data_IF_962162715587
#
_entry.id   IF_962162715587
#
_cell.length_a   1.000
_cell.length_b   1.000
_cell.length_c   1.000
_cell.angle_alpha   90.00
_cell.angle_beta   90.00
_cell.angle_gamma   90.00
#
_symmetry.space_group_name_H-M   'P 1'
#
loop_
_entity.id
_entity.type
_entity.pdbx_description
1 polymer ?
#
# COMPACT_ATOMS: atom_id res chain seq x y z
N UNK A 1 6.94 25.84 7.84
CA UNK A 1 7.46 25.55 6.22
C UNK A 1 7.45 23.53 6.61
N UNK A 2 5.97 23.20 5.98
CA UNK A 2 5.86 21.58 5.73
C UNK A 2 6.64 21.69 4.19
N UNK A 3 7.92 21.08 3.95
CA UNK A 3 8.50 20.81 2.98
C UNK A 3 7.81 19.53 2.84
N UNK A 4 6.92 19.35 1.19
CA UNK A 4 6.20 18.46 0.62
C UNK A 4 7.13 16.96 1.08
N UNK A 5 6.39 16.29 1.38
CA UNK A 5 6.98 14.66 1.93
C UNK A 5 6.73 14.02 0.59
N UNK A 6 8.21 13.95 -0.43
CA UNK A 6 8.14 13.24 -1.72
C UNK A 6 9.17 13.71 -3.09
N UNK A 7 9.78 15.19 -2.20
CA UNK A 7 10.28 15.64 -2.86
C UNK A 7 11.92 15.25 -2.96
N UNK A 8 12.05 14.28 -2.60
CA UNK A 8 13.79 13.61 -2.87
C UNK A 8 13.52 12.71 -3.94
N UNK A 9 13.75 13.38 -4.68
CA UNK A 9 13.99 12.90 -6.04
C UNK A 9 15.61 11.77 -6.37
N UNK A 10 15.39 10.87 -7.19
CA UNK A 10 16.46 9.66 -7.32
C UNK A 10 16.78 8.70 -6.78
N UNK A 11 16.05 8.46 -5.58
CA UNK A 11 15.73 6.94 -4.93
C UNK A 11 14.42 6.47 -4.97
N UNK A 12 13.89 6.82 -5.77
CA UNK A 12 12.48 6.43 -5.74
C UNK A 12 12.21 4.47 -6.09
N UNK A 13 11.65 3.97 -4.61
CA UNK A 13 11.49 2.52 -5.03
C UNK A 13 10.14 2.47 -5.64
N UNK A 14 10.38 1.13 -6.59
CA UNK A 14 9.19 1.04 -7.43
C UNK A 14 8.62 -0.92 -7.28
N UNK A 15 7.76 -0.59 -6.48
CA UNK A 15 6.95 -2.11 -5.94
C UNK A 15 6.55 -2.54 -7.39
N UNK A 16 6.55 -4.18 -7.61
CA UNK A 16 6.64 -5.10 -9.08
C UNK A 16 5.77 -6.20 -7.91
N UNK A 17 4.44 -6.75 -9.08
CA UNK A 17 4.17 -7.99 -8.40
C UNK A 17 4.23 -8.54 -9.25
N UNK A 18 4.31 -10.05 -9.03
CA UNK A 18 4.85 -11.05 -10.26
C UNK A 18 3.83 -12.22 -10.62
N UNK A 19 2.35 -11.35 -10.82
CA UNK A 19 1.26 -12.14 -11.23
C UNK A 19 1.08 -11.78 -12.86
N UNK A 20 0.99 -13.06 -13.35
CA UNK A 20 1.09 -13.06 -14.97
C UNK A 20 -0.70 -13.69 -15.17
N UNK A 21 -1.38 -13.89 -16.42
CA UNK A 21 -2.24 -14.79 -16.83
C UNK A 21 -2.46 -16.02 -17.05
N UNK A 22 -3.07 -17.00 -16.72
CA UNK A 22 -4.35 -16.61 -16.04
C UNK A 22 -4.54 -16.07 -14.50
N UNK A 23 -5.64 -15.23 -14.57
CA UNK A 23 -5.74 -14.76 -12.78
C UNK A 23 -7.32 -16.00 -12.27
N UNK A 24 -6.48 -16.10 -11.15
CA UNK A 24 -7.22 -16.86 -10.06
C UNK A 24 -8.61 -16.38 -10.30
N UNK A 25 -9.82 -16.92 -10.18
CA UNK A 25 -10.97 -16.42 -10.42
C UNK A 25 -11.52 -15.58 -8.95
N UNK A 26 -10.70 -16.11 -7.78
CA UNK A 26 -10.73 -15.23 -6.31
C UNK A 26 -10.21 -13.94 -6.44
N UNK A 27 -9.60 -13.73 -7.53
CA UNK A 27 -8.55 -11.99 -7.60
C UNK A 27 -9.95 -11.71 -8.30
N UNK A 28 -11.42 -11.89 -8.39
CA UNK A 28 -12.60 -11.16 -9.08
C UNK A 28 -13.26 -10.88 -7.80
N UNK A 29 -13.84 -9.64 -8.30
CA UNK A 29 -14.53 -8.90 -7.12
C UNK A 29 -15.65 -9.27 -6.15
N UNK A 30 -15.54 -9.17 -4.85
CA UNK A 30 -16.24 -9.05 -3.82
C UNK A 30 -17.12 -8.05 -3.38
N UNK A 31 -17.87 -7.57 -3.73
CA UNK A 31 -18.50 -6.15 -2.84
C UNK A 31 -18.16 -6.08 -1.88
N UNK A 32 -17.82 -4.77 -1.29
CA UNK A 32 -17.85 -4.89 0.13
C UNK A 32 -19.00 -4.76 0.55
N UNK A 33 -19.41 -5.51 1.81
CA UNK A 33 -20.82 -4.79 2.28
C UNK A 33 -21.41 -3.83 2.70
N UNK A 34 -22.28 -2.83 2.55
CA UNK A 34 -22.61 -1.69 2.19
C UNK A 34 -23.34 -1.43 3.26
N UNK A 35 -22.71 -0.81 4.00
CA UNK A 35 -23.22 -0.63 5.32
C UNK A 35 -23.25 1.51 5.00
N UNK A 36 -24.10 1.74 5.43
CA UNK A 36 -24.23 3.38 5.36
C UNK A 36 -23.31 4.15 5.70
N UNK A 37 -22.96 4.05 7.16
CA UNK A 37 -21.66 4.94 8.04
C UNK A 37 -19.84 3.98 7.17
N UNK A 38 -20.05 3.40 6.84
CA UNK A 38 -19.16 2.69 6.17
C UNK A 38 -18.58 3.16 4.49
N UNK A 39 -19.76 3.77 4.25
CA UNK A 39 -20.00 4.20 2.80
C UNK A 39 -19.09 5.61 2.68
N UNK A 40 -19.54 6.57 3.91
CA UNK A 40 -19.08 7.85 4.49
C UNK A 40 -17.72 8.09 4.89
N UNK A 41 -17.20 7.12 5.25
CA UNK A 41 -15.76 7.10 6.09
C UNK A 41 -15.05 6.70 4.55
N UNK A 42 -15.59 5.96 3.91
CA UNK A 42 -14.73 5.10 2.04
C UNK A 42 -14.77 6.51 1.93
N UNK A 43 -15.65 7.28 1.26
CA UNK A 43 -15.61 8.65 0.57
C UNK A 43 -14.54 9.85 1.17
N UNK A 44 -14.69 9.95 1.98
CA UNK A 44 -13.55 10.89 3.00
C UNK A 44 -12.42 10.38 2.43
N UNK A 45 -11.86 9.37 3.06
CA UNK A 45 -10.93 8.19 2.64
C UNK A 45 -10.03 7.79 1.39
N UNK A 46 -10.92 8.31 0.48
CA UNK A 46 -10.81 8.23 -0.82
C UNK A 46 -10.32 9.47 -1.81
N UNK A 47 -11.04 10.46 -1.05
CA UNK A 47 -10.92 12.13 -1.16
C UNK A 47 -9.60 12.64 -0.67
N UNK A 48 -8.94 12.04 0.36
CA UNK A 48 -7.88 12.49 0.71
C UNK A 48 -6.83 11.69 0.20
N UNK A 49 -6.72 10.74 -0.04
CA UNK A 49 -6.26 9.95 -1.11
C UNK A 49 -5.58 10.36 -2.65
N UNK A 50 -7.01 10.95 -3.03
CA UNK A 50 -7.03 11.26 -3.99
C UNK A 50 -5.79 12.91 -4.16
N UNK A 51 -6.62 13.62 -2.91
CA UNK A 51 -5.57 14.81 -2.68
C UNK A 51 -4.47 14.55 -2.77
N UNK A 52 -3.49 13.72 -1.83
CA UNK A 52 -2.44 13.61 -1.54
C UNK A 52 -1.85 12.72 -2.70
N UNK A 53 -2.27 12.32 -3.75
CA UNK A 53 -1.71 11.88 -5.15
C UNK A 53 -1.53 10.90 -5.49
N UNK A 54 -1.91 9.80 -3.94
CA UNK A 54 -1.21 8.26 -3.37
C UNK A 54 -2.44 7.38 -4.29
N UNK A 55 -3.54 7.95 -4.63
CA UNK A 55 -4.37 7.48 -5.78
C UNK A 55 -4.68 7.89 -6.73
N UNK A 56 -5.40 7.24 -8.30
CA UNK A 56 -5.37 8.04 -8.98
C UNK A 56 -6.73 7.94 -9.46
N UNK A 57 -7.72 8.11 -10.31
CA UNK A 57 -8.34 7.96 -11.03
C UNK A 57 -7.82 6.69 -12.34
N UNK A 58 -8.56 6.05 -12.79
CA UNK A 58 -8.36 4.77 -14.12
C UNK A 58 -8.92 5.65 -15.18
N UNK A 59 -8.15 5.95 -16.19
CA UNK A 59 -8.19 6.15 -17.86
C UNK A 59 -9.44 5.26 -18.39
N UNK A 60 -10.38 5.95 -19.14
CA UNK A 60 -10.91 5.45 -19.91
C UNK A 60 -10.97 4.15 -20.94
N UNK A 61 -9.05 3.95 -21.27
CA UNK A 61 -8.64 2.99 -22.22
C UNK A 61 -7.60 2.50 -21.06
N UNK A 62 -7.54 2.39 -19.99
CA UNK A 62 -6.95 1.54 -19.20
C UNK A 62 -7.41 0.37 -18.73
N UNK A 63 -6.12 -0.73 -19.25
CA UNK A 63 -6.91 -2.20 -18.55
C UNK A 63 -7.02 -2.31 -17.54
N UNK A 64 -7.99 -2.42 -16.38
CA UNK A 64 -8.36 -3.46 -15.23
C UNK A 64 -7.86 -4.69 -15.00
N UNK A 65 -7.48 -5.41 -14.47
CA UNK A 65 -7.09 -7.23 -14.57
C UNK A 65 -7.87 -7.73 -13.30
N UNK A 66 -7.09 -7.08 -12.21
CA UNK A 66 -7.76 -7.40 -10.85
C UNK A 66 -8.19 -6.54 -10.07
N UNK A 67 -9.39 -6.94 -9.00
CA UNK A 67 -9.87 -5.51 -8.68
C UNK A 67 -9.70 -5.77 -6.80
N UNK A 68 -9.08 -5.10 -6.15
CA UNK A 68 -9.20 -5.71 -4.39
C UNK A 68 -10.37 -4.92 -4.14
N UNK A 69 -10.88 -5.26 -2.89
CA UNK A 69 -12.06 -4.61 -2.53
C UNK A 69 -11.10 -4.08 -0.75
N UNK A 70 -11.87 -3.10 -0.52
CA UNK A 70 -11.61 -2.12 0.69
C UNK A 70 -12.79 -2.60 1.96
N UNK A 71 -12.12 -2.69 2.82
CA UNK A 71 -13.24 -2.55 4.43
C UNK A 71 -12.75 -1.23 5.30
N UNK A 72 -13.21 -1.11 6.21
CA UNK A 72 -13.24 -0.02 7.18
C UNK A 72 -12.81 -0.35 8.18
N UNK A 73 -12.14 -0.80 9.03
CA UNK A 73 -11.45 -1.07 10.19
C UNK A 73 -11.60 0.31 11.64
N UNK A 74 -12.15 -0.30 12.55
CA UNK A 74 -12.70 0.84 13.12
C UNK A 74 -11.92 0.49 14.37
N UNK A 75 -10.83 1.29 15.54
CA UNK A 75 -10.27 0.88 16.54
C UNK A 75 -9.51 2.03 17.04
N UNK A 76 -10.17 2.41 18.72
CA UNK A 76 -10.37 3.32 19.98
C UNK A 76 -11.01 4.19 18.92
N UNK A 77 -11.93 4.56 18.50
CA UNK A 77 -13.02 5.73 17.84
C UNK A 77 -12.07 6.39 16.52
N UNK A 78 -11.13 5.62 15.89
CA UNK A 78 -10.71 5.93 14.58
C UNK A 78 -10.99 4.76 13.59
N UNK A 79 -11.38 5.11 12.58
CA UNK A 79 -11.42 4.33 10.88
C UNK A 79 -10.32 4.25 10.63
N UNK A 80 -10.24 3.09 9.69
CA UNK A 80 -8.54 3.09 8.94
C UNK A 80 -9.81 2.35 7.34
N UNK A 81 -9.01 2.89 6.53
CA UNK A 81 -9.44 2.53 5.22
C UNK A 81 -8.33 0.81 4.97
N UNK A 82 -8.65 -0.03 4.67
CA UNK A 82 -7.92 -1.11 4.81
C UNK A 82 -8.03 -2.18 3.30
N UNK A 83 -7.04 -2.51 2.39
CA UNK A 83 -7.47 -3.09 1.20
C UNK A 83 -7.38 -4.59 1.75
N UNK A 84 -8.15 -5.29 1.00
CA UNK A 84 -8.54 -6.39 1.15
C UNK A 84 -7.49 -7.34 0.54
N UNK A 85 -6.03 -7.41 0.58
CA UNK A 85 -5.10 -8.21 -0.64
C UNK A 85 -4.89 -9.40 -0.10
N UNK A 86 -5.21 -10.19 0.74
CA UNK A 86 -5.34 -11.05 1.10
C UNK A 86 -5.41 -12.53 -0.10
N UNK A 87 -5.99 -12.59 -1.02
CA UNK A 87 -6.12 -13.19 -2.26
C UNK A 87 -5.20 -13.51 -2.89
N UNK A 88 -4.68 -11.79 -3.14
CA UNK A 88 -3.64 -11.30 -3.84
C UNK A 88 -2.14 -11.93 -3.68
N UNK A 89 -1.69 -11.57 -2.12
CA UNK A 89 -0.44 -11.97 -1.27
C UNK A 89 -0.20 -13.93 -1.47
N UNK A 90 -1.26 -14.62 -1.45
CA UNK A 90 -1.49 -15.91 -1.37
C UNK A 90 -0.76 -15.92 -2.85
N UNK A 91 -0.88 -15.39 -3.75
CA UNK A 91 -0.68 -15.89 -5.24
C UNK A 91 0.90 -14.50 -5.84
N UNK A 92 1.39 -13.87 -5.19
CA UNK A 92 2.59 -13.54 -5.04
C UNK A 92 3.67 -13.95 -4.41
N UNK A 93 5.06 -14.36 -5.15
CA UNK A 93 5.80 -14.82 -4.68
C UNK A 93 6.19 -13.19 -3.63
N UNK A 94 6.46 -13.46 -2.16
CA UNK A 94 7.16 -12.77 -0.72
C UNK A 94 8.83 -12.74 -1.66
N UNK A 95 8.88 -11.03 -1.83
CA UNK A 95 10.04 -10.50 -1.83
C UNK A 95 10.96 -10.33 -0.20
N UNK A 96 11.59 -11.36 -0.13
CA UNK A 96 12.07 -11.69 1.12
C UNK A 96 13.66 -10.91 1.07
N UNK A 97 13.88 -9.54 1.08
CA UNK A 97 15.03 -9.06 1.49
C UNK A 97 15.46 -9.43 2.69
N UNK A 98 17.15 -9.77 2.47
CA UNK A 98 17.57 -10.16 3.64
C UNK A 98 17.50 -9.29 5.09
N UNK A 99 17.03 -9.29 6.38
CA UNK A 99 17.02 -8.68 7.56
C UNK A 99 18.01 -9.09 8.08
N UNK A 100 18.90 -8.03 8.92
CA UNK A 100 20.10 -8.21 9.65
C UNK A 100 19.47 -9.21 10.91
N UNK A 101 20.24 -10.25 11.47
CA UNK A 101 20.11 -10.62 12.85
C UNK A 101 20.04 -9.92 13.94
N UNK A 102 18.97 -10.08 14.88
CA UNK A 102 18.91 -8.91 16.15
C UNK A 102 20.39 -8.88 16.57
N UNK A 103 20.87 -9.74 17.64
CA UNK A 103 22.58 -9.41 18.07
C UNK A 103 23.61 -8.90 17.14
N UNK A 104 22.85 -9.33 15.23
CA UNK A 104 24.58 -8.48 14.82
C UNK A 104 24.10 -7.02 14.76
N UNK A 105 22.86 -6.72 14.60
CA UNK A 105 22.33 -5.40 14.48
C UNK A 105 22.55 -4.35 16.17
N UNK A 106 22.23 -5.08 17.20
CA UNK A 106 22.55 -4.24 18.51
C UNK A 106 24.22 -4.41 18.45
N UNK A 107 25.00 -5.39 18.15
CA UNK A 107 26.63 -5.26 18.50
C UNK A 107 26.87 -4.69 17.76
N UNK A 108 26.03 -3.46 16.32
CA UNK A 108 26.62 -2.21 15.65
C UNK A 108 26.15 -1.06 16.63
N UNK A 109 25.01 -1.27 16.89
CA UNK A 109 24.55 -0.21 17.67
C UNK A 109 25.25 -0.08 19.24
N UNK A 110 25.43 -0.97 20.19
CA UNK A 110 26.70 -0.67 21.32
C UNK A 110 27.54 -0.10 20.78
N UNK A 111 27.91 -0.18 19.50
CA UNK A 111 29.66 0.80 19.64
C UNK A 111 29.68 2.31 19.24
N UNK A 112 27.76 2.69 18.87
CA UNK A 112 27.69 4.06 18.46
C UNK A 112 27.87 4.68 19.63
N UNK A 113 28.68 6.13 19.59
CA UNK A 113 28.49 7.56 20.11
C UNK A 113 27.27 7.96 20.15
N UNK A 114 26.29 8.00 19.37
CA UNK A 114 25.48 8.45 18.99
C UNK A 114 24.01 7.77 18.34
N UNK A 115 22.85 7.15 19.39
CA UNK A 115 22.08 6.99 18.14
C UNK A 115 20.66 7.50 18.01
N UNK A 116 20.34 7.49 16.67
CA UNK A 116 18.96 8.38 16.20
C UNK A 116 18.28 7.25 15.73
N UNK A 117 17.22 8.07 16.12
CA UNK A 117 15.70 7.05 15.85
C UNK A 117 14.66 7.66 14.72
N UNK A 118 14.27 7.20 13.45
CA UNK A 118 13.33 8.08 12.84
C UNK A 118 12.29 6.77 12.60
N UNK A 119 11.09 7.44 12.73
CA UNK A 119 9.94 6.92 12.20
C UNK A 119 9.61 7.17 11.13
N UNK A 120 9.78 6.02 10.16
CA UNK A 120 9.05 6.32 8.95
C UNK A 120 7.82 5.60 8.84
N UNK A 121 6.68 6.26 9.66
CA UNK A 121 5.36 5.27 9.61
C UNK A 121 5.02 5.54 8.30
N UNK A 122 4.94 6.20 7.26
CA UNK A 122 4.10 6.86 6.01
C UNK A 122 5.12 6.36 4.96
N UNK A 123 6.06 5.32 5.04
CA UNK A 123 6.86 5.28 3.97
C UNK A 123 6.23 4.55 2.87
N UNK A 124 5.64 3.64 3.07
CA UNK A 124 4.53 3.05 2.06
C UNK A 124 4.01 3.91 1.22
N UNK A 125 3.41 5.18 1.21
CA UNK A 125 3.22 5.74 0.49
C UNK A 125 3.73 6.89 -0.18
N UNK A 126 5.01 6.80 -0.23
CA UNK A 126 6.54 7.23 -0.96
C UNK A 126 6.32 6.61 -1.82
N UNK A 127 6.49 5.45 -2.10
CA UNK A 127 6.81 4.33 -3.07
C UNK A 127 6.11 3.98 -3.94
N UNK A 128 6.61 4.21 -5.61
CA UNK A 128 5.53 3.98 -6.35
C UNK A 128 5.19 2.34 -6.98
N UNK A 129 4.02 2.49 -7.32
CA UNK A 129 4.28 0.58 -8.03
C UNK A 129 4.41 0.67 -9.59
N UNK A 130 5.12 -0.23 -10.33
CA UNK A 130 5.17 -0.60 -11.50
C UNK A 130 3.96 -0.33 -12.70
N UNK A 131 3.74 -0.05 -13.47
CA UNK A 131 3.04 0.28 -14.36
C UNK A 131 1.85 -0.73 -14.68
N UNK A 132 2.95 -2.30 -14.95
CA UNK A 132 2.40 -3.83 -14.94
C UNK A 132 1.53 -4.28 -13.80
N UNK A 133 1.91 -3.50 -12.67
CA UNK A 133 1.43 -3.83 -11.46
C UNK A 133 0.55 -2.93 -11.17
N UNK A 134 0.32 -1.92 -11.44
CA UNK A 134 -1.03 -1.05 -11.47
C UNK A 134 -2.16 -1.82 -11.75
N UNK A 135 -2.31 -2.24 -12.70
CA UNK A 135 -3.44 -3.25 -13.36
C UNK A 135 -4.23 -3.91 -12.74
N UNK A 136 -3.21 -4.69 -11.49
CA UNK A 136 -3.82 -5.54 -10.53
C UNK A 136 -4.54 -5.22 -9.37
N UNK A 137 -3.40 -3.19 -8.78
CA UNK A 137 -3.80 -2.65 -7.43
C UNK A 137 -4.87 -2.08 -7.92
N UNK A 138 -5.81 -2.14 -8.97
CA UNK A 138 -7.38 -1.52 -8.90
C UNK A 138 -8.42 -1.55 -8.14
N UNK A 139 -8.79 -0.64 -7.33
CA UNK A 139 -10.10 -0.79 -6.35
C UNK A 139 -11.13 -0.28 -6.77
N UNK A 140 -12.16 -0.69 -6.28
CA UNK A 140 -13.90 -0.56 -6.50
C UNK A 140 -14.28 -0.47 -5.42
#
# INVERSE_FOLDING_TARGET
MEENLGKIRGYNIESYLDVERPYLSILGRNKCPEIMETSKEIKKYVNELLDVHEIRKIGHNEIVEVTTSFLITWNDGKSRLCGDFRALENHTTADRYPTPSIPHALDKVEQAKYITMMDCMKGFHQNGAKPNSMKILTII
#
